data_IF_697030523544
#
_entry.id   IF_697030523544
#
_cell.length_a   1.000
_cell.length_b   1.000
_cell.length_c   1.000
_cell.angle_alpha   90.00
_cell.angle_beta   90.00
_cell.angle_gamma   90.00
#
_symmetry.space_group_name_H-M   'P 1'
#
loop_
_entity.id
_entity.type
_entity.pdbx_description
1 polymer ?
#
# COMPACT_ATOMS: atom_id res chain seq x y z
N UNK A 1 20.63 -12.66 -13.16
CA UNK A 1 18.74 -12.75 -12.46
C UNK A 1 19.41 -12.77 -11.23
N UNK A 2 18.65 -12.59 -9.93
CA UNK A 2 18.16 -12.75 -8.51
C UNK A 2 17.85 -13.98 -8.59
N UNK A 3 18.18 -15.14 -7.82
CA UNK A 3 17.26 -16.80 -7.70
C UNK A 3 16.01 -16.16 -7.10
N UNK A 4 14.88 -16.89 -7.34
CA UNK A 4 13.73 -16.66 -6.64
C UNK A 4 13.73 -17.40 -5.30
N UNK A 5 13.56 -17.09 -4.16
CA UNK A 5 13.03 -17.68 -2.97
C UNK A 5 11.50 -18.03 -2.84
N UNK A 6 10.57 -19.67 -2.96
CA UNK A 6 9.56 -19.62 -2.94
C UNK A 6 9.51 -19.23 -1.51
N UNK A 7 8.19 -18.70 -1.14
CA UNK A 7 7.66 -18.53 0.63
C UNK A 7 5.96 -18.59 -0.01
N UNK A 8 5.41 -19.54 0.91
CA UNK A 8 3.94 -19.77 1.12
C UNK A 8 3.00 -20.51 -0.79
N UNK A 9 3.93 -20.97 -1.57
CA UNK A 9 3.71 -20.89 -2.75
C UNK A 9 3.95 -19.54 -3.90
N UNK A 10 4.46 -18.43 -3.35
CA UNK A 10 4.83 -17.60 -4.13
C UNK A 10 6.64 -17.28 -4.27
N UNK A 11 6.77 -16.60 -5.57
CA UNK A 11 8.19 -16.21 -5.69
C UNK A 11 8.45 -14.98 -5.30
N UNK A 12 9.71 -14.59 -4.85
CA UNK A 12 10.34 -13.59 -4.24
C UNK A 12 11.28 -13.18 -4.42
N UNK A 13 11.71 -11.72 -4.80
CA UNK A 13 13.07 -11.60 -5.47
C UNK A 13 13.50 -10.09 -4.25
N UNK A 14 14.64 -10.43 -4.64
CA UNK A 14 15.38 -9.35 -3.43
C UNK A 14 15.59 -8.13 -4.80
N UNK A 15 15.37 -6.93 -4.94
CA UNK A 15 15.46 -5.97 -5.08
C UNK A 15 16.51 -4.90 -4.49
N UNK A 16 17.10 -4.57 -5.79
CA UNK A 16 18.44 -3.58 -4.63
C UNK A 16 19.44 -3.81 -4.22
N UNK A 17 19.87 -3.45 -3.38
CA UNK A 17 20.75 -4.02 -2.20
C UNK A 17 20.29 -5.12 -1.18
N UNK A 18 18.56 -5.40 -1.49
CA UNK A 18 18.45 -6.24 -0.06
C UNK A 18 18.68 -7.67 -0.54
N UNK A 19 18.90 -8.43 0.20
CA UNK A 19 19.17 -9.41 0.20
C UNK A 19 17.70 -10.56 1.01
N UNK A 20 17.47 -11.80 0.39
CA UNK A 20 16.60 -12.79 0.92
C UNK A 20 17.01 -13.93 1.75
N UNK A 21 16.27 -14.63 2.44
CA UNK A 21 17.31 -16.13 3.38
C UNK A 21 15.68 -16.55 3.82
N UNK A 22 15.87 -18.12 2.96
CA UNK A 22 14.87 -18.71 3.77
C UNK A 22 15.21 -19.04 5.54
N UNK A 23 14.40 -19.10 6.46
CA UNK A 23 14.21 -19.38 7.65
C UNK A 23 13.54 -20.70 8.05
N UNK A 24 13.50 -21.75 8.67
CA UNK A 24 12.59 -22.65 9.51
C UNK A 24 11.56 -22.27 9.30
N UNK A 25 11.07 -21.19 10.01
CA UNK A 25 9.84 -20.81 10.33
C UNK A 25 9.19 -18.69 9.45
N UNK A 26 10.05 -19.06 8.45
CA UNK A 26 10.02 -17.41 7.74
C UNK A 26 10.74 -17.15 7.02
N UNK A 27 10.66 -16.20 6.30
CA UNK A 27 11.71 -15.04 5.68
C UNK A 27 12.47 -14.34 5.76
N UNK A 28 13.75 -14.13 6.15
CA UNK A 28 14.59 -12.52 6.09
C UNK A 28 14.49 -11.70 5.00
N UNK A 29 14.48 -10.69 5.42
CA UNK A 29 14.62 -9.60 4.20
C UNK A 29 15.63 -8.64 4.98
N UNK A 30 16.52 -8.45 4.76
CA UNK A 30 17.75 -7.65 5.02
C UNK A 30 18.50 -6.56 4.28
N UNK A 31 19.17 -5.44 4.39
CA UNK A 31 20.24 -4.80 3.39
C UNK A 31 19.53 -3.69 2.90
N UNK A 32 18.61 -3.29 3.54
CA UNK A 32 17.95 -1.79 2.96
C UNK A 32 19.26 -0.33 2.78
N UNK A 33 19.71 -0.28 2.30
CA UNK A 33 20.42 1.27 1.88
C UNK A 33 20.05 1.90 1.18
N UNK A 34 18.97 1.93 0.49
CA UNK A 34 18.40 3.19 -0.26
C UNK A 34 17.27 2.65 -0.20
N UNK A 35 15.95 3.80 -0.75
CA UNK A 35 14.74 3.65 -0.70
C UNK A 35 14.00 2.65 -1.82
N UNK A 36 14.52 2.30 -2.63
CA UNK A 36 13.82 0.91 -3.25
C UNK A 36 14.55 0.02 -3.35
N UNK A 37 15.24 -0.38 -2.08
CA UNK A 37 16.00 -1.63 -1.52
C UNK A 37 14.98 -2.41 -0.80
N UNK A 38 14.72 -3.66 -0.80
CA UNK A 38 13.24 -4.60 -0.77
C UNK A 38 12.97 -5.82 -1.25
N UNK A 39 12.13 -5.90 -1.85
CA UNK A 39 10.93 -7.16 -1.97
C UNK A 39 10.00 -7.26 -3.68
N UNK A 40 10.58 -7.60 -4.54
CA UNK A 40 9.22 -8.40 -5.55
C UNK A 40 8.54 -9.65 -5.08
N UNK A 41 7.21 -9.59 -5.29
CA UNK A 41 6.27 -10.59 -4.83
C UNK A 41 5.28 -10.93 -5.75
N UNK A 42 5.58 -12.23 -6.31
CA UNK A 42 4.60 -12.31 -7.69
C UNK A 42 3.46 -13.13 -6.78
N UNK A 43 2.30 -12.44 -7.03
CA UNK A 43 1.00 -12.74 -6.22
C UNK A 43 0.29 -13.53 -7.24
N UNK A 44 0.82 -13.59 -8.67
CA UNK A 44 0.53 -14.49 -9.50
C UNK A 44 -1.21 -13.65 -9.99
N UNK A 45 -1.75 -12.55 -9.60
CA UNK A 45 -2.69 -12.58 -9.80
C UNK A 45 -3.80 -12.89 -9.26
N UNK A 46 -3.52 -12.86 -7.77
CA UNK A 46 -4.33 -13.00 -6.61
C UNK A 46 -5.56 -11.85 -6.32
N UNK A 47 -6.46 -12.03 -6.25
CA UNK A 47 -7.74 -11.27 -5.98
C UNK A 47 -7.13 -10.42 -4.62
N UNK A 48 -6.99 -11.41 -3.27
CA UNK A 48 -6.87 -10.96 -1.74
C UNK A 48 -5.55 -11.47 -1.92
N UNK A 49 -4.60 -10.92 -1.30
CA UNK A 49 -3.11 -10.86 -0.52
C UNK A 49 -2.58 -10.88 0.94
N UNK A 50 -2.25 -10.86 1.70
CA UNK A 50 -1.58 -10.62 2.80
C UNK A 50 -0.06 -10.96 3.34
N UNK A 51 0.83 -10.14 3.38
CA UNK A 51 1.82 -10.51 4.15
C UNK A 51 1.86 -9.94 5.41
N UNK A 52 2.26 -11.07 6.44
CA UNK A 52 2.93 -10.66 7.99
C UNK A 52 3.89 -10.93 8.37
N UNK A 53 4.57 -9.78 8.99
CA UNK A 53 5.99 -10.16 8.98
C UNK A 53 5.81 -9.37 10.72
N UNK A 54 7.18 -9.67 11.51
CA UNK A 54 7.28 -9.32 12.76
C UNK A 54 7.39 -8.00 13.34
N UNK A 55 6.45 -7.29 13.95
CA UNK A 55 6.79 -5.50 13.86
C UNK A 55 7.83 -4.76 14.12
N UNK A 56 7.57 -4.16 13.00
CA UNK A 56 8.87 -3.12 12.86
C UNK A 56 8.60 -1.84 13.37
N UNK A 57 9.43 -0.97 14.26
CA UNK A 57 9.05 0.01 14.68
C UNK A 57 9.20 1.56 13.60
N UNK A 58 8.52 1.86 12.91
CA UNK A 58 8.59 3.33 12.20
C UNK A 58 9.30 4.56 12.96
N UNK A 59 10.72 4.44 12.19
CA UNK A 59 11.63 5.50 12.97
C UNK A 59 12.12 6.71 12.06
N UNK A 60 12.42 7.31 12.86
CA UNK A 60 12.55 9.01 12.17
C UNK A 60 13.66 8.41 11.10
N UNK A 61 13.16 8.85 9.67
CA UNK A 61 14.01 8.91 8.18
C UNK A 61 14.02 7.25 7.86
N UNK A 62 13.08 6.99 8.47
CA UNK A 62 12.60 5.54 7.60
C UNK A 62 11.80 5.35 6.54
N UNK A 63 11.92 4.81 5.70
CA UNK A 63 10.60 4.82 4.70
C UNK A 63 9.92 3.25 4.57
N UNK A 64 8.48 3.49 4.21
CA UNK A 64 7.91 2.11 4.12
C UNK A 64 7.13 2.02 3.04
N UNK A 65 7.38 2.07 1.51
CA UNK A 65 6.66 1.96 0.16
C UNK A 65 6.39 0.69 0.02
N UNK A 66 5.01 0.80 -0.60
CA UNK A 66 4.47 -0.24 -1.13
C UNK A 66 3.57 -0.10 -2.91
N UNK A 67 4.09 -0.95 -3.65
CA UNK A 67 3.62 -0.62 -5.28
C UNK A 67 2.64 -1.78 -5.35
N UNK A 68 1.36 -1.62 -6.01
CA UNK A 68 0.58 -2.92 -6.54
C UNK A 68 0.92 -2.76 -7.90
N UNK A 69 1.19 -3.80 -9.06
CA UNK A 69 1.23 -3.43 -10.17
C UNK A 69 0.39 -4.62 -10.51
N UNK A 70 -0.38 -5.23 -11.78
CA UNK A 70 -0.53 -5.45 -12.79
C UNK A 70 0.23 -6.06 -14.19
N UNK A 71 0.11 -6.76 -14.78
CA UNK A 71 0.24 -7.19 -16.24
C UNK A 71 -0.91 -6.52 -17.52
N UNK A 72 -0.66 -5.87 -18.06
CA UNK A 72 -1.04 -5.60 -19.39
C UNK A 72 -1.36 -6.74 -20.01
N UNK A 73 -2.21 -6.86 -21.20
CA UNK A 73 -2.39 -7.36 -22.61
C UNK A 73 -1.59 -8.02 -22.88
N UNK A 74 0.11 -6.97 -22.70
CA UNK A 74 1.28 -7.04 -23.77
C UNK A 74 2.23 -7.54 -22.68
N UNK A 75 1.64 -7.96 -21.47
CA UNK A 75 2.79 -8.44 -20.62
C UNK A 75 3.56 -7.67 -19.97
N UNK A 76 3.62 -6.21 -19.84
CA UNK A 76 4.03 -5.32 -19.59
C UNK A 76 3.41 -4.70 -18.05
N UNK A 77 4.77 -4.60 -16.64
CA UNK A 77 3.99 -4.49 -15.70
C UNK A 77 4.01 -2.95 -15.90
N UNK A 78 2.53 -2.43 -14.82
CA UNK A 78 2.09 -1.37 -14.66
C UNK A 78 1.64 -1.11 -13.42
N UNK A 79 2.29 -0.18 -12.83
CA UNK A 79 1.73 0.14 -11.27
C UNK A 79 0.18 0.96 -11.24
N UNK A 80 -0.76 -0.03 -10.29
CA UNK A 80 -1.72 0.67 -10.28
C UNK A 80 -2.63 0.98 -9.02
N UNK A 81 -1.98 1.02 -7.88
CA UNK A 81 -1.99 1.80 -6.73
C UNK A 81 -0.24 1.96 -5.96
N UNK A 82 -0.41 2.68 -4.94
CA UNK A 82 0.94 2.69 -4.10
C UNK A 82 0.64 3.47 -3.10
N UNK A 83 0.99 3.46 -2.08
CA UNK A 83 1.51 4.25 -0.58
C UNK A 83 2.69 4.14 -0.74
N UNK A 84 3.09 5.12 0.65
CA UNK A 84 4.34 5.08 1.44
C UNK A 84 4.01 5.99 2.80
N UNK A 85 4.79 5.51 3.85
CA UNK A 85 5.14 6.12 4.80
C UNK A 85 6.77 7.10 5.26
N UNK A 86 6.01 8.34 5.16
CA UNK A 86 7.74 9.11 4.93
C UNK A 86 7.12 10.06 6.37
N UNK A 87 8.65 10.41 6.58
CA UNK A 87 8.17 11.94 7.66
C UNK A 87 8.27 13.39 7.56
N UNK A 88 7.61 13.99 8.45
CA UNK A 88 7.31 15.33 8.47
C UNK A 88 8.61 16.22 8.29
N UNK A 89 8.95 17.21 7.76
CA UNK A 89 10.15 17.79 7.81
C UNK A 89 10.56 18.14 8.60
N UNK A 90 10.47 18.50 10.24
CA UNK A 90 10.29 18.70 11.33
C UNK A 90 10.35 17.24 12.22
N UNK A 91 10.45 15.88 11.38
CA UNK A 91 10.58 14.71 12.27
C UNK A 91 9.97 14.45 12.72
N UNK A 92 8.80 15.20 13.56
CA UNK A 92 7.21 15.16 14.67
C UNK A 92 6.79 13.82 14.44
N UNK A 93 6.08 13.75 12.62
CA UNK A 93 4.70 13.03 12.38
C UNK A 93 5.75 12.41 11.41
N UNK A 94 5.17 10.82 11.24
CA UNK A 94 5.06 10.51 9.86
C UNK A 94 3.71 10.98 8.88
N UNK A 95 3.66 10.75 7.88
CA UNK A 95 2.96 10.98 6.74
C UNK A 95 2.48 9.24 5.97
N UNK A 96 1.01 9.04 5.66
CA UNK A 96 0.75 7.93 5.28
C UNK A 96 0.22 9.08 4.18
N UNK A 97 0.83 8.65 3.09
CA UNK A 97 1.22 9.27 1.72
C UNK A 97 0.58 8.40 0.50
N UNK A 98 -0.55 8.61 -0.64
CA UNK A 98 -1.21 7.88 -1.86
C UNK A 98 -0.48 8.80 -3.06
N UNK A 99 -0.08 8.16 -4.12
CA UNK A 99 0.17 8.60 -5.39
C UNK A 99 -1.27 8.67 -6.12
N UNK A 100 -1.69 10.40 -6.10
CA UNK A 100 -3.67 10.70 -6.41
C UNK A 100 -3.65 10.03 -7.73
N UNK A 101 -2.57 9.89 -8.95
CA UNK A 101 -2.74 9.76 -9.88
C UNK A 101 -2.84 8.17 -10.22
N UNK A 102 -2.79 7.54 -9.41
CA UNK A 102 -2.82 5.76 -9.29
C UNK A 102 -4.05 5.90 -8.24
N UNK A 103 -5.10 6.44 -7.95
CA UNK A 103 -5.89 6.63 -7.04
C UNK A 103 -7.04 6.60 -7.97
N UNK A 104 -8.53 6.36 -7.82
CA UNK A 104 -9.24 6.86 -8.00
C UNK A 104 -9.96 8.69 -7.60
N UNK A 105 -11.00 8.79 -8.04
CA UNK A 105 -11.48 10.26 -7.78
C UNK A 105 -11.78 10.59 -6.21
N UNK A 106 -11.95 9.64 -5.31
CA UNK A 106 -12.51 9.40 -4.36
C UNK A 106 -11.36 8.18 -3.27
N UNK A 107 -10.33 8.58 -2.18
CA UNK A 107 -9.98 7.87 -1.20
C UNK A 107 -10.92 8.15 -0.29
N UNK A 108 -11.23 6.49 0.19
CA UNK A 108 -11.49 6.39 1.63
C UNK A 108 -10.26 5.82 2.44
N UNK A 109 -10.45 6.11 3.79
CA UNK A 109 -10.01 6.28 4.80
C UNK A 109 -10.35 5.54 5.97
N UNK A 110 -10.08 3.90 5.76
CA UNK A 110 -10.66 3.46 7.22
C UNK A 110 -9.85 3.15 8.30
N UNK A 111 -10.12 3.62 9.92
CA UNK A 111 -9.00 3.15 10.90
C UNK A 111 -9.55 2.31 11.49
N UNK A 112 -8.96 0.73 11.84
CA UNK A 112 -9.64 -0.45 12.47
C UNK A 112 -8.61 0.12 13.97
N UNK A 113 -9.86 -0.64 15.04
CA UNK A 113 -8.66 -1.10 16.17
C UNK A 113 -9.88 -2.21 16.83
N UNK A 114 -9.33 -3.65 17.58
CA UNK A 114 -9.90 -4.58 17.82
C UNK A 114 -11.52 -4.90 16.92
N UNK A 115 -11.30 -4.66 15.52
CA UNK A 115 -12.23 -5.42 14.48
C UNK A 115 -13.01 -4.46 14.39
N UNK A 116 -13.14 -3.27 15.08
CA UNK A 116 -13.87 -2.28 15.13
C UNK A 116 -13.63 -0.88 14.42
N UNK A 117 -14.86 -0.32 13.60
CA UNK A 117 -13.87 1.31 13.22
C UNK A 117 -14.17 2.14 14.10
N UNK A 118 -12.80 2.83 13.89
CA UNK A 118 -12.70 4.02 15.01
C UNK A 118 -12.66 5.38 14.60
N UNK A 119 -12.33 5.51 13.08
CA UNK A 119 -12.24 6.27 12.21
C UNK A 119 -12.53 5.89 11.16
N UNK A 120 -12.97 7.30 9.89
CA UNK A 120 -13.44 6.93 8.48
C UNK A 120 -13.39 8.28 8.22
N UNK A 121 -12.71 8.36 7.36
CA UNK A 121 -12.76 9.81 6.40
C UNK A 121 -13.16 9.35 4.57
N UNK A 122 -12.84 10.57 3.94
CA UNK A 122 -13.82 9.84 2.52
C UNK A 122 -12.85 11.77 1.93
N UNK A 123 -11.89 11.64 0.91
CA UNK A 123 -11.32 12.27 0.12
C UNK A 123 -11.32 13.00 -1.20
N UNK A 124 -11.58 13.85 -1.51
CA UNK A 124 -11.81 14.39 -2.93
C UNK A 124 -10.13 13.94 -3.62
N UNK A 125 -9.93 13.39 -4.86
CA UNK A 125 -8.44 13.88 -5.15
C UNK A 125 -8.00 14.91 -5.38
N UNK A 126 -7.28 15.57 -5.44
CA UNK A 126 -7.46 16.89 -5.58
C UNK A 126 -6.78 17.10 -7.44
N UNK A 127 -7.48 18.14 -7.54
CA UNK A 127 -7.29 17.97 -9.10
C UNK A 127 -5.50 19.16 -9.96
N UNK A 128 -5.09 20.06 -8.92
CA UNK A 128 -3.88 20.63 -9.02
C UNK A 128 -2.99 20.56 -8.00
N UNK A 129 -2.04 19.95 -8.59
CA UNK A 129 -1.04 19.34 -7.71
C UNK A 129 0.43 19.72 -8.22
N UNK A 130 1.71 20.40 -7.61
CA UNK A 130 2.32 20.21 -8.19
C UNK A 130 3.40 18.77 -8.11
N UNK A 131 2.76 17.74 -7.05
CA UNK A 131 2.90 16.52 -6.71
C UNK A 131 2.17 15.57 -6.59
N UNK A 132 2.35 14.30 -6.96
CA UNK A 132 1.45 13.25 -7.18
C UNK A 132 1.61 12.78 -5.82
N UNK A 133 1.99 13.00 -5.21
CA UNK A 133 1.95 12.60 -3.39
C UNK A 133 1.07 13.28 -2.36
N UNK A 134 -0.08 12.31 -2.28
CA UNK A 134 -0.59 12.76 -1.29
C UNK A 134 -0.90 12.56 -0.59
N UNK A 135 -0.61 13.62 1.20
CA UNK A 135 -0.92 12.41 2.35
C UNK A 135 -2.32 12.80 2.67
N UNK A 136 -2.79 11.42 2.91
CA UNK A 136 -4.26 10.86 3.83
C UNK A 136 -4.23 10.78 5.14
N UNK A 137 -3.36 10.49 5.75
CA UNK A 137 -3.36 10.67 7.03
C UNK A 137 -2.22 10.79 8.20
N UNK A 138 -1.86 11.47 9.10
CA UNK A 138 -0.61 12.10 9.80
C UNK A 138 -0.77 10.97 10.90
N UNK A 139 0.38 9.71 11.46
CA UNK A 139 0.66 9.22 11.79
C UNK A 139 1.50 10.11 13.12
N UNK A 140 0.84 9.91 14.40
CA UNK A 140 1.33 10.36 16.01
C UNK A 140 2.40 9.70 16.48
N UNK A 141 3.75 10.44 16.56
CA UNK A 141 4.79 9.27 16.88
C UNK A 141 4.99 9.25 18.48
N UNK A 142 4.79 10.59 18.76
CA UNK A 142 4.92 11.12 19.92
C UNK A 142 3.96 10.86 20.84
N UNK A 143 2.96 10.03 20.90
CA UNK A 143 1.79 9.89 21.41
C UNK A 143 2.24 8.14 22.09
N UNK A 144 2.46 7.12 20.82
CA UNK A 144 2.98 5.67 21.08
C UNK A 144 3.64 5.16 19.50
N UNK A 145 4.46 4.45 19.76
CA UNK A 145 5.23 3.95 18.60
C UNK A 145 4.32 3.54 17.78
N UNK A 146 4.59 3.68 16.35
CA UNK A 146 3.82 3.97 15.12
C UNK A 146 4.50 2.20 14.97
N UNK A 147 4.13 1.14 14.44
CA UNK A 147 4.47 -0.42 14.17
C UNK A 147 3.59 -0.69 12.65
N UNK A 148 4.81 -1.22 12.09
CA UNK A 148 4.12 -1.88 10.94
C UNK A 148 4.36 -3.60 11.15
N UNK A 149 3.33 -4.56 10.79
CA UNK A 149 3.30 -5.65 10.86
C UNK A 149 2.87 -6.54 9.68
N UNK A 150 1.94 -5.45 8.90
CA UNK A 150 1.20 -6.43 8.02
C UNK A 150 0.71 -5.63 6.88
N UNK A 151 0.61 -6.31 5.62
CA UNK A 151 -0.01 -5.80 4.17
C UNK A 151 -0.43 -6.34 3.68
N UNK A 152 -1.82 -5.68 3.10
CA UNK A 152 -2.63 -6.49 2.45
C UNK A 152 -3.35 -5.90 1.68
N UNK A 153 -4.06 -6.31 0.48
CA UNK A 153 -5.05 -5.72 -0.62
C UNK A 153 -5.99 -6.77 -0.99
N UNK A 154 -7.44 -6.08 -1.53
CA UNK A 154 -8.02 -6.81 -1.84
C UNK A 154 -8.54 -6.18 -3.38
N UNK A 155 -8.81 -6.46 -4.27
CA UNK A 155 -9.29 -6.02 -5.47
C UNK A 155 -10.50 -6.78 -6.05
N UNK A 156 -11.42 -6.05 -6.18
CA UNK A 156 -13.03 -6.51 -6.56
C UNK A 156 -12.95 -5.47 -8.14
N UNK A 157 -13.41 -6.15 -9.22
CA UNK A 157 -13.73 -5.55 -10.50
C UNK A 157 -15.36 -5.99 -10.96
N UNK A 158 -15.89 -4.93 -11.52
CA UNK A 158 -17.77 -5.14 -11.54
C UNK A 158 -17.59 -4.47 -12.96
N UNK A 159 -17.96 -5.26 -14.13
CA UNK A 159 -18.39 -4.98 -15.63
C UNK A 159 -19.81 -4.52 -15.14
N UNK A 160 -20.61 -3.35 -16.18
CA UNK A 160 -21.53 -3.14 -16.20
C UNK A 160 -21.81 -3.28 -18.12
N UNK A 161 -22.83 -4.05 -18.99
CA UNK A 161 -23.00 -3.59 -20.40
C UNK A 161 -24.23 -2.68 -20.27
N UNK A 162 -23.72 -1.71 -21.10
CA UNK A 162 -25.55 -0.81 -20.91
C UNK A 162 -25.92 -1.18 -22.54
N UNK A 163 -27.02 -0.47 -22.19
CA UNK A 163 -28.34 -0.92 -23.81
C UNK A 163 -27.72 -0.90 -24.82
N UNK A 164 -26.27 0.09 -25.10
CA UNK A 164 -26.06 0.63 -26.42
C UNK A 164 -24.46 -0.48 -26.69
N UNK A 165 -24.59 -1.08 -25.83
CA UNK A 165 -23.01 -2.11 -26.15
C UNK A 165 -21.86 -1.94 -25.36
N UNK A 166 -21.83 -0.65 -24.78
CA UNK A 166 -20.42 0.17 -23.96
C UNK A 166 -20.58 -0.63 -22.72
N UNK A 167 -19.33 -1.15 -22.36
CA UNK A 167 -18.91 -1.28 -21.38
C UNK A 167 -18.33 -0.38 -20.65
N UNK A 168 -19.09 -0.43 -18.92
CA UNK A 168 -18.25 0.46 -18.07
C UNK A 168 -17.45 -0.87 -16.98
N UNK A 169 -16.40 -0.83 -16.89
CA UNK A 169 -15.80 -1.32 -15.84
C UNK A 169 -15.09 -0.54 -14.59
N UNK A 170 -15.51 -1.19 -13.57
CA UNK A 170 -15.40 -0.50 -12.21
C UNK A 170 -14.10 -1.16 -11.39
N UNK A 171 -12.77 -0.73 -10.53
CA UNK A 171 -12.08 -1.65 -10.49
C UNK A 171 -12.40 -0.51 -8.75
N UNK A 172 -12.36 -1.39 -7.68
CA UNK A 172 -11.96 -1.16 -6.58
C UNK A 172 -10.99 -1.76 -5.75
N UNK A 173 -9.77 -0.91 -5.51
CA UNK A 173 -8.75 -1.54 -4.73
C UNK A 173 -8.68 -1.31 -3.34
N UNK A 174 -8.91 -1.86 -2.39
CA UNK A 174 -8.68 -2.01 -1.02
C UNK A 174 -6.88 -2.54 -0.71
N UNK A 175 -6.02 -1.51 -0.22
CA UNK A 175 -5.17 -1.57 0.44
C UNK A 175 -4.44 -0.83 1.89
N UNK A 176 -3.53 -1.75 2.99
CA UNK A 176 -3.80 -1.56 3.96
C UNK A 176 -2.06 -1.11 4.12
N UNK A 177 -2.07 -0.53 5.38
CA UNK A 177 -1.06 -0.39 6.55
C UNK A 177 -1.80 -1.16 7.81
N UNK A 178 -1.12 -2.45 8.08
CA UNK A 178 -1.51 -2.82 9.22
C UNK A 178 -0.36 -3.22 10.70
N UNK A 179 -0.42 -3.01 11.50
CA UNK A 179 -0.10 -2.52 12.80
C UNK A 179 -0.17 -1.26 13.55
N UNK A 180 0.00 -1.44 14.53
CA UNK A 180 0.07 -0.53 16.17
C UNK A 180 0.16 1.03 15.49
N UNK A 181 -0.72 1.85 16.35
CA UNK A 181 -0.06 3.75 16.55
C UNK A 181 -1.36 4.50 16.65
N UNK A 182 -1.09 5.78 16.49
CA UNK A 182 -2.08 6.82 16.47
C UNK A 182 -1.98 7.46 15.11
N UNK A 183 -3.37 7.32 14.99
CA UNK A 183 -3.56 8.04 13.46
C UNK A 183 -4.26 9.29 13.44
N UNK A 184 -4.21 10.65 13.50
CA UNK A 184 -5.00 11.65 12.94
C UNK A 184 -5.01 11.94 11.89
N UNK A 185 -6.56 11.82 10.86
CA UNK A 185 -6.83 12.13 9.66
C UNK A 185 -6.31 13.70 9.73
N UNK A 186 -6.09 13.87 8.17
CA UNK A 186 -6.21 15.16 7.64
C UNK A 186 -7.11 15.64 7.02
N UNK A 187 -7.26 17.67 7.38
CA UNK A 187 -8.85 18.07 6.92
C UNK A 187 -8.98 17.61 5.44
N UNK A 188 -7.77 17.63 4.52
CA UNK A 188 -8.19 17.55 2.99
C UNK A 188 -6.73 17.36 2.53
N UNK A 189 -7.01 15.68 1.64
CA UNK A 189 -5.69 15.57 0.69
C UNK A 189 -4.81 16.43 0.33
N UNK A 190 -3.53 16.77 0.59
CA UNK A 190 -2.73 17.62 0.35
C UNK A 190 -1.31 17.08 0.07
N UNK A 191 -0.70 17.74 -0.61
CA UNK A 191 0.82 17.14 -1.36
C UNK A 191 1.56 16.81 0.07
N UNK A 192 1.37 18.47 0.73
CA UNK A 192 2.91 18.48 1.81
C UNK A 192 2.42 19.23 2.64
N UNK A 193 2.67 19.34 3.94
CA UNK A 193 2.75 19.78 5.48
C UNK A 193 0.72 19.95 5.64
N UNK A 194 0.26 18.74 4.88
CA UNK A 194 -1.29 18.71 5.82
C UNK A 194 -1.78 19.10 7.16
N UNK A 195 -3.04 19.95 6.44
CA UNK A 195 -3.27 20.34 7.93
C UNK A 195 -4.73 19.32 8.88
N UNK A 196 -4.07 19.42 9.96
CA UNK A 196 -4.93 18.14 11.08
C UNK A 196 -5.82 18.25 10.94
N UNK A 197 -6.51 16.80 10.56
CA UNK A 197 -8.49 16.78 11.04
C UNK A 197 -8.78 16.54 12.32
N UNK A 198 -9.75 16.46 12.74
CA UNK A 198 -10.36 16.27 14.28
C UNK A 198 -9.80 15.02 14.57
N UNK A 199 -9.04 15.26 16.06
CA UNK A 199 -9.30 13.67 16.69
C UNK A 199 -8.03 13.08 16.48
N UNK A 200 -7.60 11.82 17.23
CA UNK A 200 -6.62 11.01 17.41
C UNK A 200 -7.31 9.60 17.90
N UNK A 201 -6.84 9.17 16.82
CA UNK A 201 -7.94 7.46 16.90
C UNK A 201 -6.66 6.65 17.29
N UNK A 202 -6.46 5.68 18.25
CA UNK A 202 -6.17 4.36 18.20
C UNK A 202 -6.12 3.56 17.26
N UNK A 203 -5.27 2.93 16.36
CA UNK A 203 -5.34 2.00 15.28
C UNK A 203 -4.53 0.63 15.67
N UNK A 204 -4.85 -0.49 15.08
CA UNK A 204 -4.33 -1.96 14.21
C UNK A 204 -4.05 -2.13 13.12
N UNK A 205 -5.18 -1.03 12.58
CA UNK A 205 -5.16 -1.16 10.74
C UNK A 205 -5.77 -0.16 10.36
N UNK A 206 -5.31 0.10 9.05
CA UNK A 206 -5.16 1.05 8.66
C UNK A 206 -5.62 0.85 7.02
N UNK A 207 -6.98 0.92 6.48
CA UNK A 207 -7.66 0.66 5.15
C UNK A 207 -7.55 1.98 4.24
N UNK A 208 -6.97 2.02 3.29
CA UNK A 208 -7.38 3.05 1.87
C UNK A 208 -8.09 2.20 0.49
N UNK A 209 -8.95 2.61 0.53
CA UNK A 209 -9.53 1.82 -0.67
C UNK A 209 -9.89 3.45 -1.92
N UNK A 210 -9.93 2.82 -2.90
CA UNK A 210 -10.01 3.91 -3.93
C UNK A 210 -11.06 3.75 -5.06
N UNK A 211 -11.77 3.78 -5.85
CA UNK A 211 -12.35 3.30 -6.83
C UNK A 211 -12.11 3.71 -8.13
N UNK A 212 -11.52 3.16 -9.40
CA UNK A 212 -11.84 3.50 -10.62
C UNK A 212 -12.69 3.18 -11.61
N UNK A 213 -13.23 4.40 -12.53
CA UNK A 213 -14.58 4.20 -13.56
C UNK A 213 -13.57 3.90 -14.95
N UNK A 214 -13.99 3.23 -15.92
CA UNK A 214 -13.45 3.37 -17.14
C UNK A 214 -13.87 2.50 -18.08
N UNK A 215 -14.28 3.36 -19.43
CA UNK A 215 -14.86 2.52 -20.46
C UNK A 215 -13.77 1.08 -21.17
N UNK A 216 -14.56 -0.02 -21.26
CA UNK A 216 -13.54 -0.87 -21.88
C UNK A 216 -12.92 -0.54 -22.72
N UNK A 217 -13.06 0.04 -23.88
CA UNK A 217 -12.31 0.24 -25.22
C UNK A 217 -10.65 1.60 -24.68
N UNK A 218 -10.95 2.23 -23.52
CA UNK A 218 -10.27 2.98 -23.05
C UNK A 218 -8.86 3.00 -22.56
N UNK A 219 -9.17 2.07 -21.66
CA UNK A 219 -7.56 1.60 -21.08
C UNK A 219 -7.09 -0.03 -20.45
N UNK A 220 -7.33 -0.84 -21.38
CA UNK A 220 -6.39 -2.21 -21.05
C UNK A 220 -5.11 -2.21 -20.08
N UNK A 221 -4.47 -1.03 -19.93
CA UNK A 221 -2.83 -1.12 -19.55
C UNK A 221 -3.35 -0.78 -17.93
N UNK A 222 -4.82 -0.51 -17.67
CA UNK A 222 -4.68 -0.68 -16.00
C UNK A 222 -5.66 -1.74 -15.29
N UNK A 223 -6.42 -2.43 -16.40
CA UNK A 223 -6.97 -3.64 -16.20
C UNK A 223 -6.42 -4.80 -15.29
N UNK A 224 -6.33 -5.52 -15.00
CA UNK A 224 -6.07 -7.00 -14.16
C UNK A 224 -5.92 -6.82 -12.98
N UNK A 225 -5.81 -8.33 -12.57
CA UNK A 225 -5.02 -8.43 -10.86
C UNK A 225 -3.94 -7.91 -10.88
N UNK A 226 -3.51 -7.50 -9.19
CA UNK A 226 -2.65 -7.72 -8.81
C UNK A 226 -1.23 -8.75 -9.10
N UNK A 227 -0.63 -8.70 -10.31
CA UNK A 227 0.57 -9.90 -10.58
C UNK A 227 1.61 -9.30 -9.50
N UNK A 228 2.23 -8.24 -8.89
CA UNK A 228 3.24 -8.13 -8.26
C UNK A 228 2.96 -7.30 -7.30
N UNK A 229 3.52 -7.69 -5.68
CA UNK A 229 3.24 -6.44 -4.73
C UNK A 229 5.15 -6.01 -4.99
N UNK A 230 5.26 -4.84 -5.09
CA UNK A 230 6.86 -4.35 -4.36
C UNK A 230 6.87 -3.56 -3.26
N UNK A 231 7.42 -4.36 -2.06
CA UNK A 231 7.73 -3.64 -0.81
C UNK A 231 9.26 -3.26 -0.60
N UNK A 232 9.13 -2.05 -0.18
CA UNK A 232 10.71 -1.11 -0.15
C UNK A 232 10.75 -0.38 1.24
N UNK A 233 11.20 -1.37 2.12
CA UNK A 233 11.67 -0.71 3.55
C UNK A 233 12.79 -0.54 3.74
N UNK A 234 12.56 1.07 3.93
CA UNK A 234 14.15 1.61 4.21
C UNK A 234 13.82 1.59 5.64
N UNK A 235 14.53 0.32 6.20
CA UNK A 235 14.67 0.57 8.04
C UNK A 235 15.86 -0.12 8.56
N UNK A 236 16.21 0.47 9.42
CA UNK A 236 17.69 -0.08 10.42
C UNK A 236 17.60 -1.45 10.25
N UNK A 237 16.57 -2.16 10.34
CA UNK A 237 16.64 -3.56 11.18
C UNK A 237 16.20 -4.25 10.28
N UNK A 238 16.64 -5.62 10.20
CA UNK A 238 15.93 -7.06 9.19
C UNK A 238 14.63 -6.91 9.38
N UNK A 239 13.67 -7.56 8.21
CA UNK A 239 12.45 -7.89 8.56
C UNK A 239 12.26 -9.20 8.44
N UNK A 240 11.50 -9.41 9.21
CA UNK A 240 11.53 -11.20 9.30
C UNK A 240 9.92 -11.59 8.85
N UNK A 241 9.55 -12.07 8.03
CA UNK A 241 8.40 -12.61 7.09
C UNK A 241 8.12 -13.65 7.95
N UNK A 242 6.48 -14.09 8.61
CA UNK A 242 6.34 -14.84 9.37
C UNK A 242 5.10 -15.64 8.57
N UNK A 243 4.67 -14.86 7.34
CA UNK A 243 3.22 -15.56 6.84
C UNK A 243 2.89 -14.96 5.54
N UNK A 244 2.22 -15.61 4.68
CA UNK A 244 1.69 -14.96 3.78
C UNK A 244 0.51 -15.83 3.06
N UNK A 245 -0.71 -15.11 3.09
CA UNK A 245 -1.84 -15.89 2.20
C UNK A 245 -2.25 -15.06 1.56
N UNK A 246 -3.21 -15.83 0.39
CA UNK A 246 -3.54 -15.38 -0.50
C UNK A 246 -4.88 -16.22 -1.01
N UNK A 247 -5.84 -15.43 -2.25
CA UNK A 247 -6.82 -16.08 -2.86
C UNK A 247 -7.37 -15.61 -4.44
N UNK A 248 -6.93 -16.71 -5.18
CA UNK A 248 -7.26 -16.56 -6.21
C UNK A 248 -8.16 -15.75 -7.07
#
# INVERSE_FOLDING_TARGET
MATPINFRGLNHYATGNATLRSEKDGMILEGFKNSFDGITIETNGAKQWELTFNPVEIKKDDVFGISYNVLDGLKRVKTVAQYAITYSPDGKYAYLAVNSRLEGDKIELVGMKDGKEVMKEVYDKPEDLDCNWIVVAILVLAAVSVVASNVDYENERTVVTHPNGTKTVTVRTKKSFGGGGVVQPVAKAAGTNPEPGKGEFPFDHLYITSERCYTEDSVEELDGNISQVIFTPKVSEQIFITDEVYTM
#
